data_IF_143252111217
#
_entry.id   IF_143252111217
#
_cell.length_a   1.000
_cell.length_b   1.000
_cell.length_c   1.000
_cell.angle_alpha   90.00
_cell.angle_beta   90.00
_cell.angle_gamma   90.00
#
_symmetry.space_group_name_H-M   'P 1'
#
loop_
_entity.id
_entity.type
_entity.pdbx_description
1 polymer ?
#
# COMPACT_ATOMS: atom_id res chain seq x y z
N UNK A 1 -26.79 6.30 -14.99
CA UNK A 1 -26.21 6.64 -13.61
C UNK A 1 -24.61 7.37 -13.73
N UNK A 2 -25.08 8.64 -12.92
CA UNK A 2 -23.47 9.44 -13.18
C UNK A 2 -22.43 8.16 -12.86
N UNK A 3 -21.12 8.10 -13.56
CA UNK A 3 -20.17 7.32 -13.61
C UNK A 3 -19.47 7.87 -12.33
N UNK A 4 -18.88 7.30 -10.90
CA UNK A 4 -18.09 7.84 -9.85
C UNK A 4 -17.01 7.47 -10.08
N UNK A 5 -16.49 9.10 -10.27
CA UNK A 5 -15.10 9.32 -10.48
C UNK A 5 -14.14 9.18 -9.37
N UNK A 6 -12.86 8.67 -9.78
CA UNK A 6 -11.47 8.86 -8.89
C UNK A 6 -10.49 9.32 -9.90
N UNK A 7 -9.39 10.17 -8.67
CA UNK A 7 -8.56 10.45 -8.97
C UNK A 7 -7.18 9.48 -8.69
N UNK A 8 -6.13 8.96 -9.77
CA UNK A 8 -5.21 7.85 -9.68
C UNK A 8 -4.21 9.11 -9.47
N UNK A 9 -3.39 9.42 -8.40
CA UNK A 9 -2.54 10.40 -8.38
C UNK A 9 -0.80 9.18 -7.92
N UNK A 10 -0.31 9.25 -9.52
CA UNK A 10 0.57 8.71 -9.90
C UNK A 10 0.53 7.97 -11.19
N UNK A 11 1.37 8.54 -12.62
CA UNK A 11 1.36 7.77 -14.08
C UNK A 11 2.26 7.00 -13.62
N UNK A 12 2.45 5.88 -13.53
CA UNK A 12 3.58 5.01 -13.77
C UNK A 12 3.12 3.21 -13.52
N UNK A 13 3.30 2.48 -14.48
CA UNK A 13 3.13 1.03 -14.24
C UNK A 13 2.33 0.76 -12.79
N UNK A 14 2.80 0.89 -11.36
CA UNK A 14 1.88 1.13 -10.19
C UNK A 14 0.57 1.56 -10.33
N UNK A 15 0.93 2.88 -11.07
CA UNK A 15 -0.48 3.54 -11.37
C UNK A 15 -1.45 3.36 -11.96
N UNK A 16 -1.40 2.61 -13.36
CA UNK A 16 -2.07 1.82 -13.93
C UNK A 16 -2.84 0.64 -13.21
N UNK A 17 -2.11 -0.54 -12.69
CA UNK A 17 -2.35 -1.70 -12.09
C UNK A 17 -3.33 -0.80 -10.51
N UNK A 18 -3.55 0.27 -10.24
CA UNK A 18 -4.45 1.06 -9.26
C UNK A 18 -5.01 1.11 -9.57
N UNK A 19 -5.01 1.81 -11.43
CA UNK A 19 -6.60 1.96 -12.16
C UNK A 19 -7.27 0.96 -12.43
N UNK A 20 -7.08 -0.44 -12.49
CA UNK A 20 -7.50 -1.59 -13.08
C UNK A 20 -8.34 -1.53 -11.96
N UNK A 21 -7.55 -1.78 -10.14
CA UNK A 21 -8.06 -1.96 -9.31
C UNK A 21 -9.52 -1.32 -8.71
N UNK A 22 -9.25 0.35 -8.91
CA UNK A 22 -10.35 1.47 -8.96
C UNK A 22 -11.62 0.77 -9.76
N UNK A 23 -11.06 0.76 -11.07
CA UNK A 23 -12.16 0.09 -11.74
C UNK A 23 -13.09 -1.20 -11.65
N UNK A 24 -12.56 -2.05 -10.91
CA UNK A 24 -13.01 -3.35 -10.24
C UNK A 24 -14.12 -2.87 -9.22
N UNK A 25 -13.73 -1.91 -8.81
CA UNK A 25 -14.10 -1.25 -7.78
C UNK A 25 -15.74 -0.31 -7.83
N UNK A 26 -15.81 -0.15 -8.86
CA UNK A 26 -16.60 0.07 -9.77
C UNK A 26 -16.69 1.67 -10.05
N UNK A 27 -15.13 2.21 -10.15
CA UNK A 27 -15.00 3.49 -10.99
C UNK A 27 -15.42 3.21 -12.04
N UNK A 28 -16.45 3.87 -12.83
CA UNK A 28 -16.40 4.74 -14.06
C UNK A 28 -15.86 5.54 -14.72
N UNK A 29 -14.96 6.15 -14.03
CA UNK A 29 -14.27 7.94 -14.77
C UNK A 29 -12.82 7.76 -13.83
N UNK A 30 -12.04 7.01 -14.16
CA UNK A 30 -10.55 7.07 -13.75
C UNK A 30 -9.70 8.15 -14.45
N UNK A 31 -9.58 9.21 -13.98
CA UNK A 31 -8.68 10.06 -14.34
C UNK A 31 -7.22 10.14 -13.63
N UNK A 32 -6.12 10.32 -14.29
CA UNK A 32 -4.76 10.29 -13.65
C UNK A 32 -3.88 11.60 -13.14
N UNK A 33 -3.93 11.87 -12.42
CA UNK A 33 -2.58 12.85 -11.58
C UNK A 33 -1.26 12.47 -11.91
N UNK A 34 -0.36 13.68 -12.86
CA UNK A 34 0.75 13.28 -12.53
C UNK A 34 1.17 14.82 -12.41
N UNK A 35 2.41 15.31 -11.08
CA UNK A 35 2.65 16.27 -11.37
C UNK A 35 3.91 16.68 -12.81
N UNK A 36 4.67 15.16 -12.90
CA UNK A 36 5.87 15.69 -13.65
C UNK A 36 5.23 15.06 -14.99
N UNK A 37 4.46 14.28 -15.03
CA UNK A 37 3.79 13.90 -16.60
C UNK A 37 2.67 14.05 -16.74
N UNK A 38 2.31 15.10 -16.24
CA UNK A 38 0.69 15.47 -17.07
C UNK A 38 0.81 16.27 -18.58
N UNK A 39 -0.12 16.02 -19.25
CA UNK A 39 0.01 16.18 -20.62
C UNK A 39 -1.21 17.47 -20.84
N UNK A 40 -1.86 17.50 -19.65
CA UNK A 40 -3.26 18.57 -19.69
C UNK A 40 -4.60 17.91 -20.64
N UNK A 41 -4.33 16.67 -21.19
CA UNK A 41 -5.28 15.68 -21.54
C UNK A 41 -5.77 14.30 -21.22
N UNK A 42 -4.52 13.58 -20.94
CA UNK A 42 -4.95 12.46 -20.45
C UNK A 42 -4.21 12.61 -18.90
N UNK A 43 -2.86 12.91 -18.24
CA UNK A 43 -2.87 12.78 -17.19
C UNK A 43 -2.71 14.45 -16.66
N UNK A 44 -3.39 14.69 -16.10
CA UNK A 44 -3.53 16.30 -14.76
C UNK A 44 -2.49 16.51 -13.99
N UNK A 45 -2.42 17.73 -13.95
CA UNK A 45 -1.91 17.90 -12.88
C UNK A 45 -2.22 18.47 -11.53
N UNK A 46 -1.83 17.91 -10.62
CA UNK A 46 -2.95 17.72 -9.10
C UNK A 46 -2.73 19.27 -8.54
N UNK A 47 -4.71 20.00 -8.85
CA UNK A 47 -4.94 21.46 -8.65
C UNK A 47 -5.89 21.56 -7.39
N UNK A 48 -5.70 22.00 -6.30
CA UNK A 48 -6.75 22.34 -5.50
C UNK A 48 -8.05 22.54 -6.09
N UNK A 49 -8.14 22.98 -6.83
CA UNK A 49 -9.46 23.45 -7.82
C UNK A 49 -9.56 22.28 -8.69
N UNK A 50 -9.50 21.65 -8.63
CA UNK A 50 -9.94 20.75 -9.24
C UNK A 50 -11.48 20.30 -8.85
N UNK A 51 -12.22 19.43 -9.81
CA UNK A 51 -13.59 18.81 -9.43
C UNK A 51 -13.23 17.82 -8.39
N UNK A 52 -14.17 18.45 -7.15
CA UNK A 52 -14.15 16.91 -6.03
C UNK A 52 -14.61 15.76 -6.30
N UNK A 53 -14.15 15.11 -6.32
CA UNK A 53 -13.51 13.21 -6.48
C UNK A 53 -13.26 12.72 -5.33
N UNK A 54 -12.88 11.23 -5.24
CA UNK A 54 -12.46 10.58 -4.22
C UNK A 54 -10.77 10.38 -5.01
N UNK A 55 -9.97 10.34 -4.67
CA UNK A 55 -8.43 10.35 -4.93
C UNK A 55 -8.00 9.23 -3.98
N UNK A 56 -7.06 8.30 -5.15
CA UNK A 56 -5.84 7.21 -4.47
C UNK A 56 -4.80 7.65 -4.65
N UNK A 57 -3.95 7.89 -3.61
CA UNK A 57 -2.49 7.94 -4.19
C UNK A 57 -1.95 6.59 -4.57
N UNK A 58 -1.08 6.59 -6.14
CA UNK A 58 -0.85 5.42 -6.66
C UNK A 58 0.22 5.66 -6.76
N UNK A 59 1.12 5.64 -5.75
CA UNK A 59 3.03 5.65 -5.63
C UNK A 59 3.43 4.78 -4.81
N UNK A 60 4.74 3.87 -5.44
CA UNK A 60 5.22 2.73 -4.80
C UNK A 60 6.26 3.41 -3.34
N UNK A 61 6.34 4.81 -3.57
CA UNK A 61 8.17 4.85 -2.44
C UNK A 61 6.76 5.50 -1.20
N UNK A 62 6.98 4.86 0.03
CA UNK A 62 5.93 4.91 1.00
C UNK A 62 6.12 6.25 1.72
N UNK A 63 7.20 6.92 1.45
CA UNK A 63 7.38 8.55 1.95
C UNK A 63 6.69 9.21 1.26
N UNK A 64 6.83 9.19 -0.34
CA UNK A 64 6.45 10.25 -1.30
C UNK A 64 4.82 9.86 -1.07
N UNK A 65 4.19 8.72 -0.86
CA UNK A 65 3.16 8.27 -0.89
C UNK A 65 2.43 8.82 0.19
N UNK A 66 3.27 9.32 1.43
CA UNK A 66 2.57 9.78 2.45
C UNK A 66 2.47 11.25 2.26
N UNK A 67 3.61 12.10 1.95
CA UNK A 67 3.27 13.18 1.53
C UNK A 67 2.57 13.59 0.51
N UNK A 68 1.82 13.02 -0.67
CA UNK A 68 0.94 13.28 -1.50
C UNK A 68 -0.58 12.81 -1.05
N UNK A 69 -0.65 12.06 0.16
CA UNK A 69 -2.05 11.67 0.78
C UNK A 69 -2.35 12.89 1.50
N UNK A 70 -1.25 13.56 2.37
CA UNK A 70 -1.62 14.35 3.21
C UNK A 70 -1.71 15.50 2.52
N UNK A 71 -0.85 15.72 1.29
CA UNK A 71 -1.23 16.42 0.23
C UNK A 71 -2.79 17.03 -0.32
N UNK A 72 -3.11 15.93 -0.24
CA UNK A 72 -4.55 15.49 -1.05
C UNK A 72 -5.43 16.13 0.12
N UNK A 73 -5.83 15.67 1.32
CA UNK A 73 -6.69 15.63 2.13
C UNK A 73 -6.40 16.65 2.66
N UNK A 74 -5.19 17.88 2.70
CA UNK A 74 -5.21 18.91 3.03
C UNK A 74 -6.33 20.24 2.10
N UNK A 75 -6.35 19.39 0.74
CA UNK A 75 -7.11 20.43 -0.26
C UNK A 75 -8.36 19.51 -0.26
N UNK A 76 -8.40 19.09 0.48
CA UNK A 76 -10.18 18.98 1.01
C UNK A 76 -10.55 17.92 0.19
N UNK A 77 -10.05 16.57 -0.72
CA UNK A 77 -10.18 15.37 -1.30
C UNK A 77 -10.37 14.37 -0.27
N UNK A 78 -11.40 13.48 -0.92
CA UNK A 78 -11.72 12.64 -0.10
C UNK A 78 -10.22 11.39 -0.63
N UNK A 79 -10.29 10.40 0.46
CA UNK A 79 -9.02 9.36 0.24
C UNK A 79 -10.03 8.24 -0.26
N UNK A 80 -9.63 7.67 -1.05
CA UNK A 80 -10.30 6.39 -1.77
C UNK A 80 -9.68 4.84 -0.87
N UNK A 81 -10.23 4.16 -0.28
CA UNK A 81 -9.40 3.04 0.23
C UNK A 81 -10.04 1.62 -1.52
N UNK A 82 -9.33 1.47 -2.05
CA UNK A 82 -9.90 0.39 -2.81
C UNK A 82 -9.03 -1.19 -2.51
N UNK A 83 -10.15 -1.99 -2.54
CA UNK A 83 -10.19 -3.61 -2.16
C UNK A 83 -10.55 -4.41 -3.61
N UNK A 84 -9.60 -4.73 -4.33
CA UNK A 84 -9.69 -5.23 -5.77
C UNK A 84 -10.85 -6.32 -5.25
N UNK A 85 -11.73 -7.19 -5.84
CA UNK A 85 -13.00 -8.09 -6.06
C UNK A 85 -12.25 -9.53 -6.08
N UNK A 86 -11.19 -9.56 -6.36
CA UNK A 86 -10.75 -10.88 -6.17
C UNK A 86 -9.78 -11.14 -4.60
N UNK A 87 -9.88 -9.72 -4.00
CA UNK A 87 -9.16 -10.23 -2.62
C UNK A 87 -10.02 -10.95 -1.27
N UNK A 88 -9.68 -11.61 -0.73
CA UNK A 88 -10.13 -11.99 0.23
C UNK A 88 -10.30 -11.49 1.25
N UNK A 89 -11.01 -10.77 2.18
CA UNK A 89 -10.72 -10.39 2.95
C UNK A 89 -11.72 -10.50 4.58
N UNK A 90 -11.21 -10.40 5.35
CA UNK A 90 -12.29 -11.22 6.72
C UNK A 90 -13.03 -9.95 7.07
N UNK A 91 -14.14 -10.53 7.25
CA UNK A 91 -15.44 -9.00 8.37
C UNK A 91 -14.69 -8.44 9.20
N UNK A 92 -14.10 -9.40 9.82
CA UNK A 92 -13.08 -8.73 11.02
C UNK A 92 -12.08 -7.71 11.20
N UNK A 93 -11.45 -7.45 9.53
CA UNK A 93 -10.21 -6.62 9.10
C UNK A 93 -10.66 -5.51 9.15
N UNK A 94 -9.57 -4.59 9.73
CA UNK A 94 -9.91 -3.07 9.33
C UNK A 94 -8.71 -2.74 8.73
N UNK A 95 -9.66 -1.94 7.47
CA UNK A 95 -8.27 -1.42 6.69
C UNK A 95 -8.71 0.13 6.55
N UNK A 96 -7.50 0.42 6.42
CA UNK A 96 -7.21 2.30 6.30
C UNK A 96 -7.85 3.02 5.23
N UNK A 97 -8.18 4.54 5.45
CA UNK A 97 -8.31 5.22 4.70
C UNK A 97 -6.95 5.56 3.66
N UNK A 98 -7.01 5.20 1.83
CA UNK A 98 -5.71 5.23 1.04
C UNK A 98 -5.47 4.13 0.97
N UNK A 99 -5.25 2.47 1.96
CA UNK A 99 -5.07 1.71 1.43
C UNK A 99 -5.10 1.28 -0.03
N UNK A 100 -4.80 0.47 -0.52
CA UNK A 100 -4.97 -0.48 -1.67
C UNK A 100 -4.73 -1.64 -1.38
N UNK A 101 -5.68 -2.37 -1.62
CA UNK A 101 -5.64 -4.24 -1.73
C UNK A 101 -5.46 -4.55 -3.18
N UNK A 102 -4.64 -5.54 -3.58
CA UNK A 102 -4.52 -5.87 -4.61
C UNK A 102 -4.90 -7.23 -5.55
N UNK A 103 -5.07 -7.42 -6.35
CA UNK A 103 -5.88 -8.86 -6.82
C UNK A 103 -5.28 -10.41 -6.30
N UNK A 104 -5.81 -10.84 -5.44
CA UNK A 104 -5.82 -12.18 -4.61
C UNK A 104 -5.25 -11.72 -3.50
N UNK A 105 -5.01 -10.61 -2.93
CA UNK A 105 -4.41 -10.75 -1.60
C UNK A 105 -5.22 -11.23 -0.49
N UNK A 106 -4.26 -11.88 0.33
CA UNK A 106 -5.59 -12.52 1.20
C UNK A 106 -5.32 -11.63 3.11
N UNK A 107 -6.21 -11.28 3.51
CA UNK A 107 -6.42 -10.58 4.74
C UNK A 107 -7.18 -11.47 5.59
N UNK A 108 -6.95 -11.55 6.90
CA UNK A 108 -7.29 -13.03 7.65
C UNK A 108 -8.31 -11.93 8.80
N UNK A 109 -8.06 -12.95 10.02
CA UNK A 109 -9.47 -12.67 11.14
C UNK A 109 -8.38 -11.44 12.10
N UNK A 110 -9.26 -9.89 12.56
CA UNK A 110 -8.59 -9.24 13.13
C UNK A 110 -7.48 -8.80 12.95
N UNK A 111 -6.89 -8.44 11.77
CA UNK A 111 -5.68 -7.74 10.67
C UNK A 111 -6.15 -7.05 11.45
N UNK A 112 -5.12 -5.97 10.87
CA UNK A 112 -5.05 -4.33 10.51
C UNK A 112 -4.16 -4.06 9.79
N UNK A 113 -4.57 -2.79 8.93
CA UNK A 113 -3.92 -2.55 7.72
C UNK A 113 -4.26 -1.04 8.08
N UNK A 114 -3.15 -0.27 8.26
CA UNK A 114 -3.03 0.99 8.10
C UNK A 114 -3.55 1.95 7.48
N UNK A 115 -3.47 3.26 7.45
CA UNK A 115 -3.71 4.18 6.52
C UNK A 115 -2.26 4.30 5.24
N UNK A 116 -3.03 4.17 4.24
CA UNK A 116 -1.96 4.53 2.56
C UNK A 116 -1.36 3.47 2.78
N UNK A 117 -1.64 1.83 3.16
CA UNK A 117 -0.71 0.60 2.99
C UNK A 117 -1.01 0.16 1.67
N UNK A 118 0.14 -0.65 1.42
CA UNK A 118 -0.47 -1.45 0.42
C UNK A 118 -0.05 -2.94 0.40
N UNK A 119 -1.18 -3.80 0.24
CA UNK A 119 -0.98 -5.39 0.36
C UNK A 119 -1.06 -5.75 -1.59
N UNK A 120 -0.34 -5.94 -1.36
CA UNK A 120 0.24 -5.83 -3.41
C UNK A 120 -0.22 -7.22 -3.48
N UNK A 121 -0.46 -7.61 -5.00
CA UNK A 121 -1.04 -8.66 -5.38
C UNK A 121 -0.54 -10.36 -4.98
N UNK A 122 -1.15 -10.70 -4.48
CA UNK A 122 -1.32 -12.26 -3.84
C UNK A 122 -0.34 -12.12 -2.83
N UNK A 123 -0.22 -11.18 -2.01
CA UNK A 123 0.37 -11.22 -0.77
C UNK A 123 -1.05 -11.54 0.54
N UNK A 124 0.11 -12.51 1.71
CA UNK A 124 -0.91 -12.89 2.54
C UNK A 124 -0.95 -12.36 3.85
N UNK A 125 -1.95 -12.15 4.25
CA UNK A 125 -1.87 -11.22 5.99
C UNK A 125 -2.35 -12.24 6.69
N UNK A 126 -1.91 -12.78 7.71
CA UNK A 126 -2.66 -13.83 8.60
C UNK A 126 -3.62 -12.78 9.75
N UNK A 127 -3.74 -13.80 10.54
CA UNK A 127 -4.47 -13.16 11.50
C UNK A 127 -4.32 -12.62 12.57
N UNK A 128 -4.47 -11.90 12.85
CA UNK A 128 -3.72 -10.92 14.43
C UNK A 128 -2.67 -9.65 13.90
N UNK A 129 -2.32 -9.81 12.24
CA UNK A 129 -1.45 -8.77 11.88
C UNK A 129 -1.53 -7.44 12.19
N UNK A 130 -0.43 -6.96 12.32
CA UNK A 130 -0.44 -5.35 12.10
C UNK A 130 0.55 -4.88 11.27
N UNK A 131 -0.41 -4.28 10.33
CA UNK A 131 0.37 -3.24 8.99
C UNK A 131 0.34 -2.03 9.63
N UNK A 132 1.51 -1.44 9.64
CA UNK A 132 1.49 0.34 10.26
C UNK A 132 1.13 0.91 8.91
N UNK A 133 0.95 2.30 9.08
CA UNK A 133 0.56 3.15 8.07
C UNK A 133 1.87 3.58 7.13
N UNK A 134 1.23 3.37 5.90
CA UNK A 134 2.29 3.58 4.67
C UNK A 134 3.08 2.46 4.52
N UNK A 135 2.63 1.58 5.05
CA UNK A 135 3.95 0.12 4.56
C UNK A 135 3.60 -0.67 3.44
N UNK A 136 4.27 -1.03 2.72
CA UNK A 136 3.78 -1.95 1.70
C UNK A 136 4.71 -3.45 1.65
N UNK A 137 3.33 -4.38 1.53
CA UNK A 137 3.56 -6.02 1.60
C UNK A 137 3.72 -5.77 0.16
N UNK A 138 4.81 -6.21 -0.21
CA UNK A 138 5.00 -6.54 -1.96
C UNK A 138 4.22 -7.82 -2.38
N UNK A 139 3.90 -8.23 -3.98
CA UNK A 139 3.54 -8.90 -4.19
C UNK A 139 3.73 -10.51 -3.37
N UNK A 140 3.35 -11.35 -3.54
CA UNK A 140 3.70 -12.78 -3.03
C UNK A 140 4.01 -13.07 -1.40
N UNK A 141 4.42 -11.68 -1.01
CA UNK A 141 5.06 -11.51 0.72
C UNK A 141 3.85 -12.33 1.12
N UNK A 142 4.02 -12.76 2.29
CA UNK A 142 3.32 -13.70 3.40
C UNK A 142 3.82 -13.46 4.70
N UNK A 143 2.98 -13.27 5.91
CA UNK A 143 2.94 -12.50 6.96
C UNK A 143 2.47 -13.80 8.12
N UNK A 144 2.83 -14.55 8.66
CA UNK A 144 2.24 -15.42 9.49
C UNK A 144 1.71 -14.47 10.84
N UNK A 145 0.69 -15.52 11.44
CA UNK A 145 -0.47 -14.63 12.76
C UNK A 145 0.68 -14.15 13.53
N UNK A 146 -0.01 -12.42 13.74
CA UNK A 146 0.26 -11.88 15.20
C UNK A 146 1.86 -10.93 14.27
N UNK A 147 2.12 -11.30 13.35
CA UNK A 147 3.44 -10.55 12.74
C UNK A 147 2.81 -8.79 12.71
N UNK A 148 3.88 -7.60 13.55
CA UNK A 148 3.72 -6.53 13.38
C UNK A 148 4.83 -5.83 12.51
N UNK A 149 4.39 -5.28 11.70
CA UNK A 149 4.99 -4.33 10.51
C UNK A 149 4.66 -3.16 10.87
N UNK A 150 5.67 -2.22 10.93
CA UNK A 150 5.92 -0.70 11.59
C UNK A 150 5.77 0.02 10.21
N UNK A 151 5.17 1.01 10.70
CA UNK A 151 5.05 2.58 9.21
C UNK A 151 6.00 2.88 8.21
N UNK A 152 5.35 2.99 7.34
CA UNK A 152 6.70 3.01 6.00
C UNK A 152 7.81 2.02 5.82
N UNK A 153 6.93 0.91 6.21
CA UNK A 153 8.57 -0.27 5.80
C UNK A 153 7.58 -0.77 4.70
N UNK A 154 9.08 -0.73 4.23
CA UNK A 154 8.56 -2.01 2.62
C UNK A 154 9.03 -3.53 3.27
N UNK A 155 7.92 -4.81 3.10
CA UNK A 155 8.19 -5.93 2.59
C UNK A 155 8.65 -6.40 1.21
N UNK A 156 9.83 -6.69 0.90
CA UNK A 156 10.01 -7.47 -0.49
C UNK A 156 9.25 -8.24 -1.06
N UNK A 157 9.30 -8.45 -2.01
CA UNK A 157 8.64 -9.59 -3.06
C UNK A 157 8.61 -11.02 -2.39
N UNK A 158 8.19 -11.94 -2.45
CA UNK A 158 7.97 -13.26 -1.84
C UNK A 158 8.91 -13.34 -0.71
N UNK A 159 8.83 -12.13 0.47
CA UNK A 159 9.62 -12.33 1.35
C UNK A 159 8.46 -13.21 2.34
N UNK A 160 9.06 -14.00 3.35
CA UNK A 160 8.21 -13.99 4.58
C UNK A 160 8.25 -14.01 5.75
N UNK A 161 7.91 -13.80 6.87
CA UNK A 161 7.72 -13.69 8.30
C UNK A 161 7.26 -15.18 8.87
N UNK A 162 8.27 -15.41 9.80
CA UNK A 162 7.15 -16.42 10.75
C UNK A 162 6.18 -15.70 11.92
N UNK A 163 5.19 -16.70 12.93
CA UNK A 163 4.66 -15.55 13.66
C UNK A 163 5.11 -15.13 14.55
N UNK A 164 4.39 -13.95 15.24
CA UNK A 164 4.45 -12.91 16.25
C UNK A 164 6.13 -12.33 16.23
N UNK A 165 6.70 -12.11 15.13
CA UNK A 165 8.11 -11.19 14.98
C UNK A 165 7.28 -9.69 14.78
N UNK A 166 8.27 -8.91 15.38
CA UNK A 166 7.90 -7.77 15.02
C UNK A 166 9.28 -7.07 14.15
N UNK A 167 8.63 -6.03 12.32
CA UNK A 167 9.40 -5.84 11.48
C UNK A 167 9.41 -4.14 11.72
N UNK A 168 10.31 -3.28 11.98
CA UNK A 168 10.05 -2.18 13.10
C UNK A 168 9.43 -1.24 11.96
N UNK A 169 9.50 0.19 11.91
CA UNK A 169 8.89 1.18 10.88
C UNK A 169 10.37 1.64 10.11
N UNK A 170 10.14 2.15 9.31
CA UNK A 170 11.23 3.12 8.16
C UNK A 170 12.33 1.37 8.06
N UNK A 171 11.97 0.07 7.74
CA UNK A 171 12.48 -0.97 7.53
C UNK A 171 12.71 -1.14 6.21
N UNK A 172 13.74 -1.96 5.37
CA UNK A 172 13.61 -2.37 3.64
C UNK A 172 13.99 -3.97 4.33
N UNK A 173 12.95 -4.65 4.02
CA UNK A 173 13.48 -5.95 3.83
C UNK A 173 13.28 -6.52 2.59
N UNK A 174 14.46 -7.25 2.15
CA UNK A 174 14.73 -7.66 0.59
C UNK A 174 14.02 -9.00 0.00
N UNK A 175 14.04 -8.72 -1.13
CA UNK A 175 13.07 -9.63 -1.63
C UNK A 175 13.77 -10.94 -1.95
N UNK A 176 12.76 -12.28 -1.29
CA UNK A 176 12.53 -13.63 -0.99
C UNK A 176 13.68 -13.66 0.35
N UNK A 177 13.20 -13.18 1.25
CA UNK A 177 14.10 -12.71 2.83
C UNK A 177 12.91 -14.16 3.85
N UNK A 178 13.92 -14.33 4.46
CA UNK A 178 12.86 -15.12 5.44
C UNK A 178 13.38 -14.88 6.95
N UNK A 179 12.17 -13.74 7.17
CA UNK A 179 12.63 -13.09 8.68
C UNK A 179 11.64 -14.18 9.97
N UNK A 180 12.88 -14.41 10.60
CA UNK A 180 12.69 -15.40 11.76
C UNK A 180 12.89 -14.86 13.04
N UNK A 181 12.85 -13.53 13.20
CA UNK A 181 13.34 -12.56 14.28
C UNK A 181 12.81 -11.49 14.40
N UNK A 182 12.42 -10.45 15.31
CA UNK A 182 12.59 -8.95 15.41
C UNK A 182 13.69 -8.25 14.62
N UNK A 183 13.08 -7.31 14.15
CA UNK A 183 13.79 -6.32 13.38
C UNK A 183 13.96 -4.80 13.67
N UNK A 184 14.89 -4.47 13.54
CA UNK A 184 14.73 -3.17 14.44
C UNK A 184 14.36 -2.07 13.57
N UNK A 185 13.60 -1.01 14.09
CA UNK A 185 13.41 0.40 13.25
C UNK A 185 14.81 0.94 12.33
N UNK A 186 14.82 1.35 11.12
CA UNK A 186 15.13 1.57 10.04
C UNK A 186 16.24 0.49 9.84
N UNK A 187 15.81 -0.86 9.66
CA UNK A 187 16.70 -1.61 9.27
C UNK A 187 16.47 -1.63 7.73
N UNK A 188 17.74 -1.87 6.90
CA UNK A 188 17.84 -2.75 6.12
C UNK A 188 18.24 -4.45 6.16
N UNK A 189 17.34 -5.44 5.97
CA UNK A 189 17.46 -6.83 6.29
C UNK A 189 16.96 -7.67 5.51
N UNK A 190 17.81 -8.69 4.94
CA UNK A 190 17.42 -9.45 4.15
C UNK A 190 18.29 -11.15 4.06
N UNK A 191 17.83 -11.75 3.39
CA UNK A 191 18.64 -13.36 3.19
C UNK A 191 17.48 -14.15 4.22
N UNK A 192 17.99 -15.77 3.73
CA UNK A 192 17.44 -16.52 4.77
C UNK A 192 18.32 -17.55 5.25
N UNK A 193 18.26 -17.24 7.06
CA UNK A 193 17.30 -16.28 7.38
C UNK A 193 17.75 -14.90 7.36
N UNK A 194 16.87 -13.88 7.15
CA UNK A 194 16.94 -12.79 7.35
C UNK A 194 17.75 -12.31 8.06
N UNK A 195 19.20 -11.25 8.11
CA UNK A 195 19.76 -10.57 8.90
C UNK A 195 19.88 -9.17 8.42
N UNK A 196 19.94 -7.93 9.34
CA UNK A 196 20.33 -6.99 9.61
C UNK A 196 21.77 -6.61 8.78
N UNK A 197 21.66 -5.80 7.54
CA UNK A 197 22.71 -5.39 6.75
C UNK A 197 23.40 -4.22 7.01
N UNK A 198 22.60 -2.68 6.97
CA UNK A 198 22.86 -1.88 7.19
C UNK A 198 21.64 -1.11 8.01
N UNK A 199 21.90 0.33 8.33
CA UNK A 199 20.66 1.18 8.36
C UNK A 199 20.04 1.81 7.45
N UNK A 200 19.03 1.68 7.28
CA UNK A 200 18.29 2.87 6.28
C UNK A 200 18.50 3.96 6.81
N UNK A 201 19.06 4.78 5.46
CA UNK A 201 19.42 6.09 5.54
C UNK A 201 18.31 7.17 4.61
N UNK A 202 17.83 6.36 3.98
CA UNK A 202 16.83 7.08 2.54
C UNK A 202 15.50 7.55 3.74
#
# INVERSE_FOLDING_TARGET
MATTKIYVYGFSGHGAVVADVARACGYGDVVFLDDAKFDGKNVLKFDPSLEKADVIVAIGDNKIRRILQERVKNAGFDVARLIHSSAVVSASAKIGEGAVVMPNAVINARAVVGEGAIINTGAVIEHDCEIGDFAHVSPNAALAGGVIVGANTHVGIGSCAIQCVKIGSDCIIGAGSVVVRDIADGSVAYGNPAKIIRQNKD
#
